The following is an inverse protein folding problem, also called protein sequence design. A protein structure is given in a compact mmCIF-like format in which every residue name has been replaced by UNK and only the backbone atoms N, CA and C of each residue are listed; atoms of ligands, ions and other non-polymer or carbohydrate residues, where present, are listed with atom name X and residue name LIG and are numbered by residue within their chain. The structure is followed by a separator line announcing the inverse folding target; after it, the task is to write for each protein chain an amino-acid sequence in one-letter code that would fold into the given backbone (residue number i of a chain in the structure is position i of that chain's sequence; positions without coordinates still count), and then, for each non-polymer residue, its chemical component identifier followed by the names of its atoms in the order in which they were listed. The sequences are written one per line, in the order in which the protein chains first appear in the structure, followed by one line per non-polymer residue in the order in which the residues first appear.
data_IF_427781174823
#
_entry.id   IF_427781174823
#
_cell.length_a   1.000
_cell.length_b   1.000
_cell.length_c   1.000
_cell.angle_alpha   90.00
_cell.angle_beta   90.00
_cell.angle_gamma   90.00
#
_symmetry.space_group_name_H-M   'P 1'
#
loop_
_entity.id
_entity.type
_entity.pdbx_description
1 polymer ?
#
# COMPACT_ATOMS: atom_id res chain seq x y z
N UNK A 1 -2.51 30.40 1.99
CA UNK A 1 -1.38 30.46 1.99
C UNK A 1 -0.30 29.25 2.58
N UNK A 2 -0.37 28.42 3.66
CA UNK A 2 -0.10 27.27 4.82
C UNK A 2 -0.13 26.09 3.29
N UNK A 3 -2.10 26.16 3.72
CA UNK A 3 -3.04 25.13 2.99
C UNK A 3 -2.49 24.96 1.39
N UNK A 4 -2.68 25.77 0.60
CA UNK A 4 -1.98 25.80 -0.76
C UNK A 4 -0.95 25.04 -0.65
N UNK A 5 0.54 25.69 -0.46
CA UNK A 5 1.70 24.93 -0.42
C UNK A 5 1.77 23.57 -0.20
N UNK A 6 1.17 22.83 0.78
CA UNK A 6 0.81 21.34 1.22
C UNK A 6 0.35 20.67 -0.02
N UNK A 7 -0.97 21.45 -0.14
CA UNK A 7 -1.89 20.88 -1.45
C UNK A 7 -0.72 20.58 -2.69
N UNK A 8 -0.05 21.83 -3.04
CA UNK A 8 0.47 21.66 -4.10
C UNK A 8 1.80 20.57 -3.98
N UNK A 9 2.42 20.24 -2.78
CA UNK A 9 3.37 19.10 -2.04
C UNK A 9 2.61 18.08 -2.37
N UNK A 10 1.54 17.67 -1.70
CA UNK A 10 1.08 16.28 -2.07
C UNK A 10 0.60 16.23 -3.79
N UNK A 11 -0.05 17.06 -4.69
CA UNK A 11 -0.03 16.86 -5.76
C UNK A 11 1.19 16.69 -6.67
N UNK A 12 2.63 17.23 -6.07
CA UNK A 12 3.47 16.96 -6.80
C UNK A 12 4.26 15.23 -6.28
N UNK A 13 3.96 15.31 -5.00
CA UNK A 13 4.29 13.79 -4.55
C UNK A 13 3.64 12.65 -5.27
N UNK A 14 2.41 12.56 -5.37
CA UNK A 14 1.32 11.83 -6.31
C UNK A 14 1.52 11.58 -7.95
N UNK A 15 2.55 12.92 -8.17
CA UNK A 15 2.65 12.83 -9.58
C UNK A 15 4.10 12.16 -10.34
N UNK A 16 4.84 12.10 -9.04
CA UNK A 16 6.04 11.40 -8.60
C UNK A 16 5.88 9.97 -8.91
N UNK A 17 5.13 9.87 -8.03
CA UNK A 17 4.37 8.07 -7.84
C UNK A 17 3.86 7.87 -8.88
N UNK A 18 3.22 8.44 -9.56
CA UNK A 18 2.85 7.74 -10.43
C UNK A 18 3.59 7.14 -11.98
N UNK A 19 4.80 8.12 -11.91
CA UNK A 19 5.40 8.41 -13.06
C UNK A 19 6.88 6.97 -12.13
N UNK A 20 6.83 6.85 -11.22
CA UNK A 20 7.51 5.83 -11.00
C UNK A 20 7.17 4.31 -10.55
N UNK A 21 6.10 4.30 -9.86
CA UNK A 21 4.97 2.76 -9.83
C UNK A 21 5.24 2.26 -11.69
N UNK A 22 4.77 3.34 -12.16
CA UNK A 22 4.39 3.10 -13.58
C UNK A 22 5.63 2.59 -14.50
N UNK A 23 7.07 3.46 -14.30
CA UNK A 23 7.86 3.19 -14.36
C UNK A 23 8.38 1.42 -14.25
N UNK A 24 8.61 1.41 -12.87
CA UNK A 24 9.10 0.16 -11.88
C UNK A 24 7.98 -0.99 -12.68
N UNK A 25 7.02 -1.12 -12.68
CA UNK A 25 6.04 -2.20 -13.51
C UNK A 25 6.08 -2.67 -14.90
N UNK A 26 6.34 -1.51 -15.77
CA UNK A 26 7.18 -1.35 -16.99
C UNK A 26 8.01 -2.35 -16.78
N UNK A 27 9.27 -2.40 -15.94
CA UNK A 27 10.54 -2.91 -16.12
C UNK A 27 10.45 -4.16 -15.28
N UNK A 28 9.59 -4.39 -14.71
CA UNK A 28 9.91 -5.26 -14.13
C UNK A 28 8.79 -6.76 -14.75
N UNK A 29 7.96 -6.09 -15.42
CA UNK A 29 6.86 -6.99 -16.45
C UNK A 29 7.53 -7.32 -17.72
N UNK A 30 9.09 -6.27 -18.69
CA UNK A 30 9.92 -6.50 -19.30
C UNK A 30 10.76 -7.53 -19.17
N UNK A 31 11.18 -7.85 -18.05
CA UNK A 31 12.24 -8.60 -17.46
C UNK A 31 11.90 -9.65 -17.45
N UNK A 32 10.55 -10.23 -17.09
CA UNK A 32 9.58 -11.05 -16.83
C UNK A 32 9.82 -12.06 -18.13
N UNK A 33 9.18 -11.02 -19.13
CA UNK A 33 8.73 -11.49 -20.42
C UNK A 33 10.50 -11.40 -21.26
N UNK A 34 11.00 -10.90 -21.32
CA UNK A 34 12.86 -11.70 -21.43
C UNK A 34 13.09 -12.76 -21.42
N UNK A 35 13.07 -13.46 -20.03
CA UNK A 35 13.12 -14.59 -18.99
C UNK A 35 12.21 -16.03 -19.82
N UNK A 36 11.52 -15.10 -20.53
CA UNK A 36 10.01 -16.58 -20.33
C UNK A 36 10.11 -16.13 -22.41
N UNK A 37 11.58 -15.02 -23.21
CA UNK A 37 11.98 -15.51 -24.38
C UNK A 37 11.30 -14.65 -25.86
N UNK A 38 10.21 -13.90 -25.40
CA UNK A 38 9.28 -13.21 -26.13
C UNK A 38 8.55 -11.93 -25.80
N UNK A 39 9.61 -10.65 -25.99
CA UNK A 39 8.86 -9.25 -26.16
C UNK A 39 8.42 -8.88 -27.83
N UNK A 40 6.95 -9.03 -27.92
CA UNK A 40 6.00 -8.76 -28.82
C UNK A 40 5.87 -7.24 -28.87
N UNK A 41 5.74 -6.41 -30.19
CA UNK A 41 5.33 -5.19 -29.80
C UNK A 41 3.78 -4.82 -28.91
N UNK A 42 3.05 -5.43 -29.31
CA UNK A 42 1.53 -6.08 -29.08
C UNK A 42 1.33 -6.16 -27.70
N UNK A 43 2.53 -7.31 -26.92
CA UNK A 43 2.89 -7.25 -25.75
C UNK A 43 3.36 -6.06 -24.62
N UNK A 44 4.13 -5.37 -25.25
CA UNK A 44 5.25 -3.86 -24.75
C UNK A 44 3.42 -3.16 -24.72
N UNK A 45 3.37 -3.09 -25.45
CA UNK A 45 1.90 -2.05 -25.70
C UNK A 45 0.82 -2.10 -24.71
N UNK A 46 0.52 -3.40 -24.25
CA UNK A 46 -0.34 -3.99 -23.46
C UNK A 46 0.46 -3.73 -21.80
N UNK A 47 1.05 -3.85 -21.82
CA UNK A 47 2.38 -3.60 -20.95
C UNK A 47 2.53 -1.88 -20.11
N UNK A 48 2.55 -1.37 -21.18
CA UNK A 48 2.48 0.01 -21.02
C UNK A 48 1.27 0.74 -20.84
N UNK A 49 0.06 0.21 -21.53
CA UNK A 49 -1.38 0.58 -20.91
C UNK A 49 -1.82 0.19 -19.85
N UNK A 50 -1.73 -1.22 -19.82
CA UNK A 50 -1.91 -1.83 -17.84
C UNK A 50 -1.10 -1.13 -17.19
N UNK A 51 0.10 -1.05 -17.26
CA UNK A 51 1.03 -0.45 -16.70
C UNK A 51 0.18 1.40 -15.74
N UNK A 52 -0.21 2.00 -16.99
CA UNK A 52 -0.89 3.54 -17.13
C UNK A 52 -2.00 3.36 -15.89
N UNK A 53 -2.99 2.24 -16.18
CA UNK A 53 -4.06 2.38 -15.70
C UNK A 53 -4.03 1.74 -13.80
N UNK A 54 -3.18 0.95 -14.10
CA UNK A 54 -2.71 0.78 -12.09
C UNK A 54 -2.05 1.78 -11.62
N UNK A 55 -1.19 2.34 -12.17
CA UNK A 55 -0.31 3.51 -11.62
C UNK A 55 -1.39 4.54 -11.05
N UNK A 56 -2.33 4.66 -11.98
CA UNK A 56 -3.77 5.81 -11.74
C UNK A 56 -4.65 5.45 -10.60
N UNK A 57 -5.01 4.02 -10.51
CA UNK A 57 -5.79 3.37 -9.51
C UNK A 57 -5.31 3.89 -8.01
N UNK A 58 -3.56 3.26 -8.36
CA UNK A 58 -2.83 3.23 -7.06
C UNK A 58 -3.10 4.79 -5.91
N UNK A 59 -2.98 5.80 -7.18
CA UNK A 59 -2.52 6.98 -6.77
C UNK A 59 -4.07 7.97 -6.15
N UNK A 60 -5.04 7.50 -6.80
CA UNK A 60 -6.63 7.56 -6.31
C UNK A 60 -6.72 7.45 -4.42
N UNK A 61 -6.05 6.16 -4.67
CA UNK A 61 -5.93 5.45 -2.88
C UNK A 61 -4.74 5.72 -1.79
N UNK A 62 -3.74 6.34 -2.72
CA UNK A 62 -2.64 7.11 -1.43
C UNK A 62 -3.15 8.25 -1.42
N UNK A 63 -3.39 8.05 0.45
CA UNK A 63 -3.72 9.80 1.32
C UNK A 63 -2.12 9.97 1.02
N UNK A 64 -1.92 10.78 1.23
CA UNK A 64 -0.80 11.93 1.35
C UNK A 64 -0.87 12.77 2.40
N UNK A 65 -0.65 12.25 3.74
CA UNK A 65 -0.69 12.60 5.27
C UNK A 65 0.19 13.30 5.27
N UNK A 66 0.50 14.42 5.57
CA UNK A 66 0.93 15.83 5.47
C UNK A 66 1.90 16.15 7.04
N UNK A 67 2.14 14.84 8.07
CA UNK A 67 2.98 14.75 8.80
C UNK A 67 4.47 15.12 8.27
N UNK A 68 4.88 16.49 7.99
CA UNK A 68 6.32 16.96 7.49
C UNK A 68 7.09 16.47 9.00
N UNK A 69 7.91 15.46 8.66
CA UNK A 69 8.95 14.99 9.71
C UNK A 69 10.01 16.50 9.94
N UNK A 70 9.63 17.54 10.46
CA UNK A 70 10.94 18.16 10.96
C UNK A 70 12.05 17.33 12.08
N UNK A 71 12.06 16.36 10.87
CA UNK A 71 13.44 15.86 11.70
C UNK A 71 14.81 15.61 10.92
N UNK A 72 15.65 15.78 11.24
CA UNK A 72 16.64 15.04 10.56
C UNK A 72 16.77 14.27 10.01
N UNK A 73 16.54 13.69 8.51
CA UNK A 73 17.19 12.25 8.29
C UNK A 73 18.20 11.94 8.79
N UNK A 74 18.91 11.13 9.82
CA UNK A 74 19.74 10.14 10.13
C UNK A 74 19.16 9.00 10.06
N UNK A 75 19.84 8.79 8.95
CA UNK A 75 19.84 6.98 8.61
C UNK A 75 19.78 6.18 9.66
N UNK A 76 18.93 5.15 9.67
CA UNK A 76 19.26 4.06 10.42
C UNK A 76 17.96 2.98 10.60
N UNK A 77 18.92 1.67 9.63
CA UNK A 77 18.24 0.68 9.98
C UNK A 77 16.72 0.37 10.13
N UNK A 78 15.83 -1.03 9.11
CA UNK A 78 15.53 -1.66 9.40
C UNK A 78 14.71 -2.24 10.73
N UNK A 79 13.52 -2.36 11.15
CA UNK A 79 12.98 -2.96 11.84
C UNK A 79 11.47 -3.22 12.05
N UNK A 80 11.26 -4.25 11.22
CA UNK A 80 10.21 -5.28 11.94
C UNK A 80 8.71 -4.77 11.86
N UNK A 81 7.43 -4.99 11.33
CA UNK A 81 5.93 -4.69 11.33
C UNK A 81 5.20 -5.59 12.26
N UNK A 82 5.64 -5.19 13.74
CA UNK A 82 4.26 -6.12 14.23
C UNK A 82 3.18 -5.61 14.27
N UNK A 83 2.20 -6.15 13.67
CA UNK A 83 1.33 -5.83 13.11
C UNK A 83 -0.29 -5.59 14.75
N UNK A 84 -0.79 -4.52 14.98
CA UNK A 84 -1.96 -4.62 15.99
C UNK A 84 -3.29 -4.81 15.39
N UNK A 85 -3.95 -5.49 15.10
CA UNK A 85 -4.98 -5.95 14.25
C UNK A 85 -6.27 -5.58 15.66
N UNK A 86 -6.68 -4.65 15.15
CA UNK A 86 -7.68 -3.82 16.00
C UNK A 86 -8.98 -4.51 15.81
N UNK A 87 -9.36 -5.98 17.33
CA UNK A 87 -10.62 -6.27 17.34
C UNK A 87 -11.96 -5.71 17.80
N UNK A 88 -12.53 -5.63 16.94
CA UNK A 88 -14.09 -5.03 17.23
C UNK A 88 -14.43 -5.70 17.93
N UNK A 89 -15.25 -4.79 19.02
CA UNK A 89 -16.63 -5.60 19.86
C UNK A 89 -17.58 -5.77 19.01
N UNK A 90 -18.71 -6.75 19.29
CA UNK A 90 -19.93 -7.03 19.24
C UNK A 90 -20.11 -8.31 20.24
N UNK A 91 -20.99 -7.36 21.14
CA UNK A 91 -21.69 -8.37 22.82
C UNK A 91 -22.43 -9.50 22.44
N UNK A 92 -22.30 -10.59 23.12
CA UNK A 92 -23.20 -11.82 23.49
C UNK A 92 -23.03 -12.69 24.45
N UNK A 93 -24.34 -12.40 25.18
CA UNK A 93 -25.14 -13.11 26.33
C UNK A 93 -24.31 -14.15 27.10
N UNK A 94 -24.57 -13.90 28.30
CA UNK A 94 -25.12 -14.65 29.62
C UNK A 94 -24.64 -16.08 29.80
N UNK A 95 -24.20 -16.40 31.26
CA UNK A 95 -23.87 -17.79 31.45
C UNK A 95 -25.00 -18.57 32.33
N UNK A 96 -25.39 -19.81 31.92
CA UNK A 96 -26.34 -20.65 33.13
C UNK A 96 -25.81 -21.68 32.88
N UNK A 97 -24.94 -22.28 33.59
CA UNK A 97 -25.36 -23.76 34.18
C UNK A 97 -24.85 -23.92 35.32
N UNK A 98 -25.54 -24.80 36.39
CA UNK A 98 -25.70 -24.65 37.90
C UNK A 98 -25.05 -26.36 37.91
N UNK A 99 -24.42 -26.18 39.23
CA UNK A 99 -24.54 -27.00 40.37
C UNK A 99 -23.42 -28.53 39.81
N UNK A 100 -22.21 -28.67 40.61
CA UNK A 100 -22.07 -29.80 41.70
C UNK A 100 -22.78 -31.05 41.84
N UNK A 101 -22.31 -31.98 42.07
CA UNK A 101 -22.15 -32.64 43.06
C UNK A 101 -21.55 -34.31 43.02
N UNK A 102 -20.21 -34.41 44.07
CA UNK A 102 -19.58 -35.62 44.24
C UNK A 102 -20.70 -35.80 44.98
N UNK A 103 -20.68 -37.66 45.83
CA UNK A 103 -19.47 -38.39 45.77
C UNK A 103 -19.64 -40.06 45.35
N UNK A 104 -18.96 -41.01 45.21
CA UNK A 104 -18.91 -42.08 46.11
C UNK A 104 -17.51 -42.94 46.16
#
# INVERSE_FOLDING_TARGET
MKKDKSKALAKSLKKTAKKEIKASLIQLIKEFTEKLGKGSKKLSKAIEKSAAKLSKEIIKEITVNQTIPTEKVKATETENINTSVKVVKKPTAKPAVKKENTPS
#
